data_IF_294381060566
#
_entry.id   IF_294381060566
#
_cell.length_a   1.000
_cell.length_b   1.000
_cell.length_c   1.000
_cell.angle_alpha   90.00
_cell.angle_beta   90.00
_cell.angle_gamma   90.00
#
_symmetry.space_group_name_H-M   'P 1'
#
loop_
_entity.id
_entity.type
_entity.pdbx_description
1 polymer ?
#
# COMPACT_ATOMS: atom_id res chain seq x y z
N UNK A 1 -4.68 -10.33 35.86
CA UNK A 1 -4.04 -10.36 34.72
C UNK A 1 -3.21 -11.54 34.25
N UNK A 2 -3.93 -12.20 33.33
CA UNK A 2 -4.13 -13.83 32.68
C UNK A 2 -2.43 -13.78 31.66
N UNK A 3 -1.73 -14.30 32.02
CA UNK A 3 -0.85 -14.67 30.71
C UNK A 3 -0.86 -15.03 30.14
N UNK A 4 -1.66 -16.04 29.63
CA UNK A 4 -2.84 -16.27 28.08
C UNK A 4 -3.05 -14.83 27.06
N UNK A 5 -3.04 -13.62 27.85
CA UNK A 5 -3.63 -12.39 27.00
C UNK A 5 -2.52 -11.61 26.73
N UNK A 6 -1.45 -11.47 27.92
CA UNK A 6 -0.52 -11.28 27.16
C UNK A 6 0.64 -11.78 26.00
N UNK A 7 0.75 -12.91 26.04
CA UNK A 7 1.26 -13.76 24.74
C UNK A 7 0.73 -13.68 23.80
N UNK A 8 -0.67 -13.68 24.09
CA UNK A 8 -1.75 -13.58 22.37
C UNK A 8 -1.31 -11.84 21.76
N UNK A 9 -1.14 -10.89 22.85
CA UNK A 9 -1.16 -9.36 22.50
C UNK A 9 0.58 -9.19 22.14
N UNK A 10 1.67 -10.02 22.29
CA UNK A 10 2.86 -9.85 21.74
C UNK A 10 2.72 -10.84 20.38
N UNK A 11 2.34 -12.37 20.42
CA UNK A 11 2.26 -12.51 19.17
C UNK A 11 1.66 -11.97 18.13
N UNK A 12 0.74 -11.02 18.20
CA UNK A 12 -0.37 -10.25 17.15
C UNK A 12 1.12 -8.80 17.01
N UNK A 13 1.26 -8.50 17.73
CA UNK A 13 2.45 -6.98 17.57
C UNK A 13 3.27 -7.38 16.62
N UNK A 14 4.36 -8.83 17.44
CA UNK A 14 5.03 -9.52 16.33
C UNK A 14 4.95 -9.28 14.93
N UNK A 15 3.49 -10.28 14.83
CA UNK A 15 3.05 -10.37 13.44
C UNK A 15 2.42 -9.35 12.66
N UNK A 16 2.17 -8.05 12.83
CA UNK A 16 1.82 -7.01 12.63
C UNK A 16 3.19 -6.16 12.21
N UNK A 17 4.26 -6.41 13.12
CA UNK A 17 5.36 -5.74 12.48
C UNK A 17 6.15 -6.01 11.66
N UNK A 18 5.80 -7.28 11.52
CA UNK A 18 6.12 -8.73 10.50
C UNK A 18 5.47 -8.17 9.18
N UNK A 19 4.54 -8.06 9.32
CA UNK A 19 3.61 -7.69 7.84
C UNK A 19 3.76 -6.41 7.16
N UNK A 20 3.63 -5.40 8.45
CA UNK A 20 4.00 -3.85 7.86
C UNK A 20 5.41 -3.16 7.22
N UNK A 21 6.35 -4.38 7.74
CA UNK A 21 7.58 -4.22 7.40
C UNK A 21 7.83 -5.17 5.92
N UNK A 22 7.53 -6.47 5.91
CA UNK A 22 7.81 -6.75 4.93
C UNK A 22 6.51 -7.12 3.39
N UNK A 23 5.60 -7.00 3.43
CA UNK A 23 4.75 -7.01 2.79
C UNK A 23 5.18 -6.03 1.44
N UNK A 24 5.26 -7.13 0.44
CA UNK A 24 5.62 -6.48 -0.99
C UNK A 24 4.41 -7.23 -1.80
N UNK A 25 3.23 -6.38 -2.57
CA UNK A 25 2.44 -6.93 -3.25
C UNK A 25 2.88 -7.67 -4.99
N UNK A 26 1.97 -8.96 -5.32
CA UNK A 26 2.44 -9.49 -6.42
C UNK A 26 2.69 -8.27 -7.78
N UNK A 27 4.29 -8.55 -8.15
CA UNK A 27 4.17 -7.51 -9.51
C UNK A 27 4.68 -8.72 -10.71
N UNK A 28 3.49 -8.84 -11.93
CA UNK A 28 3.73 -9.15 -13.02
C UNK A 28 5.08 -8.23 -13.50
N UNK A 29 6.01 -9.19 -14.49
CA UNK A 29 6.85 -8.79 -15.00
C UNK A 29 7.36 -9.14 -16.41
N UNK A 30 7.24 -8.47 -17.48
CA UNK A 30 7.12 -8.98 -19.02
C UNK A 30 8.07 -9.88 -19.39
N UNK A 31 8.79 -10.28 -20.64
CA UNK A 31 9.73 -11.10 -21.02
C UNK A 31 10.86 -10.12 -21.42
N UNK A 32 10.79 -8.81 -21.14
CA UNK A 32 11.96 -7.91 -20.95
C UNK A 32 12.69 -7.64 -19.51
N UNK A 33 11.42 -8.34 -18.61
CA UNK A 33 12.07 -7.91 -17.03
C UNK A 33 11.31 -7.15 -16.47
N UNK A 34 10.73 -5.61 -17.59
CA UNK A 34 9.95 -4.66 -16.82
C UNK A 34 8.59 -5.18 -16.32
N UNK A 35 8.23 -4.29 -14.89
CA UNK A 35 6.35 -4.19 -14.45
C UNK A 35 5.75 -4.04 -15.57
N UNK A 36 4.51 -5.17 -15.97
CA UNK A 36 3.47 -5.08 -16.82
C UNK A 36 3.10 -3.88 -16.14
N UNK A 37 2.78 -2.95 -16.88
CA UNK A 37 1.79 -1.59 -17.02
C UNK A 37 0.24 -1.88 -16.14
N UNK A 38 -0.55 -2.97 -16.74
CA UNK A 38 -1.53 -3.18 -15.87
C UNK A 38 -1.07 -4.13 -14.25
N UNK A 39 -0.36 -4.56 -14.21
CA UNK A 39 0.62 -5.05 -12.68
C UNK A 39 0.81 -3.53 -11.54
N UNK A 40 1.70 -2.46 -12.56
CA UNK A 40 1.61 -1.85 -11.73
C UNK A 40 0.20 -0.65 -11.85
N UNK A 41 -0.17 -0.21 -12.66
CA UNK A 41 -1.67 0.21 -12.31
C UNK A 41 -3.02 -0.93 -11.29
N UNK A 42 -2.45 -1.87 -10.59
CA UNK A 42 -3.26 -2.44 -10.25
C UNK A 42 -2.56 -2.60 -8.56
N UNK A 43 -1.07 -1.94 -8.35
CA UNK A 43 -0.64 -1.67 -7.24
C UNK A 43 -1.33 -1.31 -5.92
N UNK A 44 -1.98 -0.17 -6.03
CA UNK A 44 -3.06 0.74 -5.00
C UNK A 44 -3.95 -0.54 -4.29
N UNK A 45 -4.45 -1.46 -5.36
CA UNK A 45 -5.49 -2.29 -4.59
C UNK A 45 -5.06 -3.08 -3.74
N UNK A 46 -3.68 -3.72 -4.10
CA UNK A 46 -3.38 -4.83 -2.54
C UNK A 46 -3.00 -3.84 -1.41
N UNK A 47 -2.48 -2.79 -1.31
CA UNK A 47 -2.51 -2.14 -0.71
C UNK A 47 -3.54 -1.55 0.56
N UNK A 48 -5.00 -1.46 -0.78
CA UNK A 48 -5.84 -1.06 0.28
C UNK A 48 -6.41 -2.12 0.73
N UNK A 49 -5.99 -3.00 0.10
CA UNK A 49 -7.08 -4.59 1.04
C UNK A 49 -6.18 -5.12 2.15
N UNK A 50 -5.02 -4.70 1.89
CA UNK A 50 -4.24 -5.07 3.52
C UNK A 50 -4.39 -3.65 4.06
N UNK A 51 -4.92 -2.78 3.92
CA UNK A 51 -4.87 -1.61 4.73
C UNK A 51 -6.15 -1.71 5.55
N UNK A 52 -7.22 -2.27 4.54
CA UNK A 52 -8.58 -2.54 4.89
C UNK A 52 -8.05 -3.50 6.47
N UNK A 53 -7.77 -4.83 6.07
CA UNK A 53 -7.56 -6.00 6.96
C UNK A 53 -6.92 -5.33 8.13
N UNK A 54 -5.63 -4.33 8.26
CA UNK A 54 -5.08 -4.01 9.12
C UNK A 54 -6.05 -3.28 9.70
N UNK A 55 -6.91 -2.23 9.42
CA UNK A 55 -7.99 -1.62 10.08
C UNK A 55 -9.20 -2.16 10.57
N UNK A 56 -9.81 -3.25 10.35
CA UNK A 56 -10.78 -4.13 10.55
C UNK A 56 -10.75 -5.12 11.30
N UNK A 57 -8.85 -6.09 11.11
CA UNK A 57 -9.32 -6.96 11.90
C UNK A 57 -7.95 -7.38 13.12
N UNK A 58 -7.33 -5.93 12.64
CA UNK A 58 -6.27 -6.15 14.22
C UNK A 58 -7.00 -4.73 15.43
N UNK A 59 -7.43 -5.14 16.26
CA UNK A 59 -7.79 -4.54 17.47
C UNK A 59 -6.71 -4.62 18.44
N UNK A 60 -5.84 -3.22 17.87
CA UNK A 60 -5.21 -3.03 18.80
C UNK A 60 -5.05 -2.29 19.65
N UNK A 61 -5.20 -1.73 20.86
CA UNK A 61 -5.54 -0.58 21.88
C UNK A 61 -4.44 0.64 21.74
N UNK A 62 -5.03 1.81 21.55
CA UNK A 62 -4.01 2.33 21.38
C UNK A 62 -2.94 2.44 22.80
N UNK A 63 -3.38 2.24 23.58
CA UNK A 63 -2.15 1.42 25.20
C UNK A 63 -1.06 0.42 24.45
N UNK A 64 -1.83 -0.49 23.86
CA UNK A 64 -0.67 -1.12 23.42
C UNK A 64 0.30 -0.78 22.10
N UNK A 65 -0.35 0.46 21.38
CA UNK A 65 0.31 0.73 19.85
C UNK A 65 1.81 1.71 20.70
N UNK A 66 2.08 1.97 21.56
CA UNK A 66 2.87 2.74 22.02
C UNK A 66 3.48 1.92 23.07
N UNK A 67 3.37 0.56 23.08
CA UNK A 67 4.00 -0.31 23.42
C UNK A 67 5.05 -1.15 23.24
N UNK A 68 4.60 -1.46 21.86
CA UNK A 68 5.29 -2.34 20.88
C UNK A 68 6.13 -0.84 20.29
N UNK A 69 6.58 -0.82 20.47
CA UNK A 69 8.05 0.45 20.14
C UNK A 69 8.53 0.17 18.62
N UNK A 70 8.36 -1.05 17.86
CA UNK A 70 8.47 -0.90 16.29
C UNK A 70 7.33 -0.65 15.75
N UNK A 71 6.01 -1.02 16.83
CA UNK A 71 4.79 -0.34 15.69
C UNK A 71 4.22 0.72 14.76
N UNK A 72 4.88 1.95 15.93
CA UNK A 72 4.72 3.33 15.41
C UNK A 72 5.44 3.34 13.59
N UNK A 73 6.55 2.91 14.06
CA UNK A 73 7.64 2.97 12.89
C UNK A 73 7.31 1.83 12.01
N UNK A 74 7.14 0.89 11.95
CA UNK A 74 6.55 -0.10 10.90
C UNK A 74 5.26 0.78 10.17
N UNK A 75 4.42 1.13 11.12
CA UNK A 75 3.17 2.12 10.37
C UNK A 75 3.44 2.84 9.36
N UNK A 76 4.91 3.88 9.95
CA UNK A 76 5.12 4.47 9.62
C UNK A 76 5.62 4.51 7.55
N UNK A 77 6.32 3.49 8.02
CA UNK A 77 6.88 2.72 6.62
C UNK A 77 6.04 1.99 6.00
N UNK A 78 5.22 1.63 6.25
CA UNK A 78 4.12 0.78 5.45
C UNK A 78 3.28 2.07 5.00
N UNK A 79 2.78 2.93 5.57
CA UNK A 79 2.28 4.30 5.15
C UNK A 79 2.80 4.95 3.98
N UNK A 80 3.92 5.20 4.17
CA UNK A 80 4.72 5.86 3.33
C UNK A 80 5.19 5.23 1.58
N UNK A 81 5.20 3.66 2.07
CA UNK A 81 5.34 3.05 0.98
C UNK A 81 3.75 2.88 0.33
N UNK A 82 3.05 2.70 0.75
CA UNK A 82 1.30 2.61 0.31
C UNK A 82 1.41 3.89 -0.51
N UNK A 83 1.88 5.14 0.16
CA UNK A 83 1.14 6.75 -0.35
C UNK A 83 1.88 6.84 -1.81
N UNK A 84 3.26 5.94 -1.78
CA UNK A 84 4.29 6.68 -3.58
C UNK A 84 3.69 5.25 -4.20
N UNK A 85 3.21 4.01 -3.83
CA UNK A 85 2.83 3.21 -4.97
C UNK A 85 1.57 3.30 -5.10
N UNK A 86 0.36 4.68 -4.34
CA UNK A 86 -0.53 4.87 -5.06
C UNK A 86 -0.49 6.17 -5.93
N UNK A 87 0.04 6.57 -5.76
CA UNK A 87 0.38 7.70 -7.11
C UNK A 87 1.19 7.14 -7.94
N UNK A 88 2.13 6.20 -7.77
CA UNK A 88 2.61 5.42 -9.35
C UNK A 88 1.66 4.78 -10.16
N UNK A 89 0.61 4.21 -8.86
CA UNK A 89 -0.02 3.21 -9.45
C UNK A 89 -1.63 4.15 -10.29
N UNK A 90 -1.35 5.18 -10.09
CA UNK A 90 -2.06 6.26 -10.53
C UNK A 90 -2.10 6.69 -11.77
N UNK A 91 -0.50 7.06 -11.63
CA UNK A 91 -0.12 7.56 -12.99
C UNK A 91 -0.18 6.46 -14.26
N UNK A 92 0.52 5.16 -13.67
CA UNK A 92 0.20 4.10 -14.46
C UNK A 92 -0.98 3.46 -15.05
N UNK A 93 -2.25 3.71 -14.28
CA UNK A 93 -3.47 4.02 -14.66
C UNK A 93 -3.73 4.84 -15.85
N UNK A 94 -3.48 6.21 -15.83
CA UNK A 94 -3.85 7.54 -16.84
C UNK A 94 -3.00 6.89 -17.66
N UNK A 95 -1.95 6.23 -17.50
CA UNK A 95 -0.74 5.93 -19.50
C UNK A 95 -1.60 4.90 -19.71
N UNK A 96 -2.48 3.95 -18.79
CA UNK A 96 -2.93 2.37 -19.14
C UNK A 96 -3.90 3.03 -19.87
N UNK A 97 -4.73 4.04 -19.72
CA UNK A 97 -6.23 4.77 -20.29
C UNK A 97 -6.12 5.25 -21.98
N UNK A 98 -4.79 6.16 -21.06
CA UNK A 98 -4.52 7.03 -22.65
C UNK A 98 -3.80 5.84 -23.77
N UNK A 99 -2.97 4.62 -23.52
CA UNK A 99 -2.31 3.71 -24.30
C UNK A 99 -3.41 2.93 -24.92
N UNK A 100 -5.00 3.04 -24.19
CA UNK A 100 -5.63 1.83 -24.86
C UNK A 100 -6.92 3.02 -25.47
N UNK A 101 -6.72 4.39 -25.68
CA UNK A 101 -7.92 4.60 -26.07
C UNK A 101 -8.56 5.16 -25.86
N UNK A 102 -9.01 4.73 -24.15
CA UNK A 102 -10.34 5.17 -23.25
C UNK A 102 -10.48 6.10 -22.92
N UNK A 103 -9.36 7.64 -23.10
CA UNK A 103 -9.56 8.89 -23.20
C UNK A 103 -8.53 9.52 -23.91
N UNK A 104 -9.02 10.38 -24.63
CA UNK A 104 -7.66 11.31 -25.39
C UNK A 104 -7.71 12.32 -24.33
N UNK A 105 -6.13 12.36 -23.78
CA UNK A 105 -5.42 13.54 -22.88
C UNK A 105 -4.31 14.48 -24.27
N UNK A 106 -4.95 15.29 -24.23
CA UNK A 106 -4.01 16.49 -24.54
C UNK A 106 -2.47 16.37 -23.58
N UNK A 107 -1.25 16.71 -24.63
CA UNK A 107 -0.17 16.05 -23.05
C UNK A 107 -0.15 17.03 -22.37
N UNK A 108 -0.59 18.79 -22.29
CA UNK A 108 -0.77 19.04 -21.05
C UNK A 108 -1.53 18.56 -19.84
N UNK A 109 -2.58 17.83 -20.41
CA UNK A 109 -3.79 17.74 -19.43
C UNK A 109 -3.39 16.31 -18.73
N UNK A 110 -2.34 15.42 -19.79
CA UNK A 110 -1.96 14.44 -18.80
C UNK A 110 -0.85 14.31 -18.14
N UNK A 111 0.01 15.33 -18.24
CA UNK A 111 1.14 15.87 -17.47
C UNK A 111 0.36 17.20 -16.54
N UNK A 112 -0.69 17.44 -16.19
CA UNK A 112 -0.84 18.16 -15.03
C UNK A 112 -1.93 16.80 -14.39
N UNK A 113 -2.35 15.87 -14.53
CA UNK A 113 -3.28 15.00 -14.15
C UNK A 113 -2.16 13.79 -13.19
N UNK A 114 -1.45 14.01 -14.06
CA UNK A 114 0.16 13.32 -13.66
C UNK A 114 0.30 14.12 -12.91
N UNK A 115 1.06 15.09 -12.58
CA UNK A 115 1.43 15.88 -10.98
C UNK A 115 0.31 15.98 -10.08
N UNK A 116 -0.89 15.95 -10.04
CA UNK A 116 -1.76 16.00 -9.41
C UNK A 116 -2.35 14.22 -9.28
N UNK A 117 -1.74 13.57 -9.36
CA UNK A 117 -2.08 11.56 -9.11
C UNK A 117 -2.07 11.16 -7.75
N UNK A 118 -1.49 12.48 -6.53
CA UNK A 118 -1.59 11.99 -4.77
C UNK A 118 -2.90 12.59 -4.53
N UNK A 119 -3.90 13.69 -5.76
CA UNK A 119 -4.90 14.00 -4.65
C UNK A 119 -6.13 13.08 -5.12
N UNK A 120 -6.02 11.77 -6.32
CA UNK A 120 -7.02 11.37 -6.32
C UNK A 120 -7.06 10.08 -5.82
#
# INVERSE_FOLDING_TARGET
>A
WKPFTVISKVSICLYLVGVLLSYEPPLEVGKDGEPIKRSVASQSRFFEQVLSVLLNEVNIDTTDWHRCILLPSAWGAFMERTFFTCEESRKAELDLQRSLGHREFTPEEFNLQCKCAWLW
#
